data_IF_976510241035
#
_entry.id   IF_976510241035
#
_cell.length_a   1.000
_cell.length_b   1.000
_cell.length_c   1.000
_cell.angle_alpha   90.00
_cell.angle_beta   90.00
_cell.angle_gamma   90.00
#
_symmetry.space_group_name_H-M   'P 1'
#
loop_
_entity.id
_entity.type
_entity.pdbx_description
1 polymer ?
#
# COMPACT_ATOMS: atom_id res chain seq x y z
N UNK A 1 7.66 -18.68 -21.72
CA UNK A 1 8.46 -18.27 -21.05
C UNK A 1 8.42 -17.34 -20.24
N UNK A 2 8.47 -17.60 -19.16
CA UNK A 2 7.94 -16.49 -18.34
C UNK A 2 8.70 -15.29 -18.03
N UNK A 3 7.96 -14.08 -19.43
CA UNK A 3 8.58 -13.08 -19.34
C UNK A 3 9.32 -12.35 -18.14
N UNK A 4 10.70 -11.78 -18.22
CA UNK A 4 11.71 -11.71 -17.34
C UNK A 4 10.86 -10.18 -16.98
N UNK A 5 10.75 -10.83 -15.38
CA UNK A 5 9.72 -9.55 -14.52
C UNK A 5 10.55 -8.40 -14.76
N UNK A 6 9.72 -7.05 -15.16
CA UNK A 6 10.63 -6.22 -15.36
C UNK A 6 11.44 -5.81 -14.36
N UNK A 7 12.52 -5.34 -13.92
CA UNK A 7 13.43 -5.53 -12.67
C UNK A 7 13.07 -4.01 -11.87
N UNK A 8 12.60 -4.14 -11.16
CA UNK A 8 11.56 -2.67 -10.56
C UNK A 8 12.54 -2.03 -9.67
N UNK A 9 14.08 -2.91 -9.58
CA UNK A 9 15.15 -1.94 -8.80
C UNK A 9 16.15 -2.03 -9.79
N UNK A 10 16.75 -0.74 -10.04
CA UNK A 10 17.81 -0.13 -10.80
C UNK A 10 19.24 -1.01 -9.98
N UNK A 11 19.46 -1.95 -10.95
CA UNK A 11 20.52 -2.85 -10.23
C UNK A 11 21.67 -1.82 -9.26
N UNK A 12 21.84 -2.49 -7.93
CA UNK A 12 22.71 -1.73 -7.32
C UNK A 12 22.82 -0.51 -6.84
N UNK A 13 21.69 0.42 -7.52
CA UNK A 13 21.78 1.36 -6.70
C UNK A 13 20.26 1.76 -6.10
N UNK A 14 20.23 1.91 -4.68
CA UNK A 14 18.93 1.91 -3.85
C UNK A 14 18.77 3.56 -3.89
N UNK A 15 19.44 4.30 -3.67
CA UNK A 15 18.69 5.55 -3.88
C UNK A 15 18.10 5.59 -5.30
N UNK A 16 18.52 5.57 -6.86
CA UNK A 16 17.72 5.37 -7.44
C UNK A 16 16.11 4.49 -7.18
N UNK A 17 16.75 3.34 -6.80
CA UNK A 17 15.44 2.50 -6.65
C UNK A 17 14.52 3.28 -5.83
N UNK A 18 14.34 3.84 -4.31
CA UNK A 18 13.78 4.66 -4.01
C UNK A 18 13.28 5.98 -4.76
N UNK A 19 14.04 6.37 -5.44
CA UNK A 19 13.48 7.46 -6.63
C UNK A 19 12.39 7.16 -7.38
N UNK A 20 12.53 5.48 -8.31
CA UNK A 20 11.70 5.32 -8.68
C UNK A 20 10.49 4.46 -7.92
N UNK A 21 10.43 4.13 -6.79
CA UNK A 21 9.59 3.77 -6.12
C UNK A 21 8.28 5.22 -5.72
N UNK A 22 9.06 5.63 -5.00
CA UNK A 22 8.53 7.13 -5.02
C UNK A 22 7.76 7.82 -5.83
N UNK A 23 8.18 7.93 -7.19
CA UNK A 23 7.59 8.25 -8.36
C UNK A 23 6.41 7.60 -9.03
N UNK A 24 6.34 5.83 -8.34
CA UNK A 24 5.37 5.18 -8.84
C UNK A 24 4.26 5.18 -7.90
N UNK A 25 4.63 5.60 -6.29
CA UNK A 25 3.80 5.87 -5.32
C UNK A 25 2.78 7.20 -6.29
N UNK A 26 3.58 8.56 -6.60
CA UNK A 26 2.59 9.66 -6.76
C UNK A 26 1.81 9.46 -8.08
N UNK A 27 2.43 8.33 -8.93
CA UNK A 27 1.63 7.76 -10.51
C UNK A 27 0.64 7.52 -10.00
N UNK A 28 0.33 6.50 -8.89
CA UNK A 28 -0.67 5.92 -8.23
C UNK A 28 -1.94 6.74 -7.78
N UNK A 29 -1.11 7.84 -6.90
CA UNK A 29 -1.94 9.05 -6.15
C UNK A 29 -2.87 9.75 -7.37
N UNK A 30 -1.72 9.89 -8.35
CA UNK A 30 -2.39 11.01 -9.50
C UNK A 30 -3.65 9.94 -10.29
N UNK A 31 -3.25 8.55 -10.49
CA UNK A 31 -4.34 7.13 -10.66
C UNK A 31 -5.67 7.52 -10.12
N UNK A 32 -5.61 7.40 -9.07
CA UNK A 32 -6.67 7.32 -7.85
C UNK A 32 -7.27 8.65 -8.30
N UNK A 33 -6.92 9.79 -7.91
CA UNK A 33 -7.46 10.90 -7.62
C UNK A 33 -8.44 11.26 -8.85
N UNK A 34 -7.96 10.84 -10.19
CA UNK A 34 -8.27 11.22 -11.76
C UNK A 34 -9.42 9.84 -11.80
N UNK A 35 -8.88 8.52 -11.71
CA UNK A 35 -9.97 7.63 -12.10
C UNK A 35 -11.32 7.84 -11.98
N UNK A 36 -12.19 7.84 -13.28
CA UNK A 36 -14.06 7.78 -13.00
C UNK A 36 -14.13 6.30 -13.39
N UNK A 37 -15.07 5.97 -12.49
CA UNK A 37 -16.10 4.40 -12.28
C UNK A 37 -16.72 4.62 -13.43
N UNK A 38 -17.25 3.85 -14.32
CA UNK A 38 -17.81 3.84 -15.63
C UNK A 38 -18.38 2.66 -16.35
N UNK A 39 -17.60 2.09 -16.27
CA UNK A 39 -17.73 0.85 -16.58
C UNK A 39 -17.14 -0.74 -15.27
N UNK A 40 -17.26 -1.80 -15.68
CA UNK A 40 -16.53 -3.06 -15.26
C UNK A 40 -14.91 -2.77 -15.16
N UNK A 41 -14.73 -2.73 -16.34
CA UNK A 41 -13.45 -2.55 -16.15
C UNK A 41 -12.52 -1.68 -15.86
N UNK A 42 -13.04 -0.23 -15.44
CA UNK A 42 -12.60 0.72 -14.43
C UNK A 42 -12.15 0.17 -12.67
N UNK A 43 -13.83 -0.53 -12.67
CA UNK A 43 -13.61 -1.17 -11.05
C UNK A 43 -12.25 -2.32 -10.74
N UNK A 44 -11.91 -2.73 -12.12
CA UNK A 44 -10.76 -3.67 -12.31
C UNK A 44 -9.63 -3.34 -12.32
N UNK A 45 -9.58 -1.85 -12.92
CA UNK A 45 -8.30 -0.75 -13.03
C UNK A 45 -7.94 -0.56 -11.45
N UNK A 46 -8.99 -0.44 -10.72
CA UNK A 46 -9.09 -0.02 -9.40
C UNK A 46 -8.67 -1.14 -8.43
N UNK A 47 -9.01 -2.08 -8.73
CA UNK A 47 -9.19 -3.63 -7.99
C UNK A 47 -7.38 -3.68 -8.16
N UNK A 48 -7.01 -4.07 -9.34
CA UNK A 48 -5.39 -4.30 -9.95
C UNK A 48 -4.77 -3.36 -9.17
N UNK A 49 -4.73 -2.49 -8.86
CA UNK A 49 -3.48 -0.91 -8.16
C UNK A 49 -3.64 -1.31 -6.44
N UNK A 50 -4.58 -2.58 -5.77
CA UNK A 50 -4.87 -2.62 -4.72
C UNK A 50 -4.00 -4.04 -4.46
N UNK A 51 -2.60 -4.46 -3.67
CA UNK A 51 -2.33 -5.40 -3.88
C UNK A 51 -3.18 -7.06 -3.44
N UNK A 52 -3.25 -6.53 -2.44
CA UNK A 52 -4.52 -7.73 -1.48
C UNK A 52 -6.04 -7.52 -2.06
N UNK A 53 -6.41 -6.42 -2.48
CA UNK A 53 -8.01 -7.03 -2.61
C UNK A 53 -8.40 -7.50 -4.58
N UNK A 54 -6.94 -7.11 -4.93
CA UNK A 54 -7.37 -7.73 -6.68
C UNK A 54 -7.91 -9.36 -6.51
N UNK A 55 -7.81 -9.70 -5.67
CA UNK A 55 -8.27 -11.02 -5.85
C UNK A 55 -9.69 -11.26 -5.30
N UNK A 56 -10.32 -10.40 -5.01
CA UNK A 56 -11.88 -10.12 -4.49
C UNK A 56 -12.49 -9.14 -5.81
N UNK A 57 -11.87 -9.15 -6.79
CA UNK A 57 -12.94 -8.17 -8.03
C UNK A 57 -14.01 -8.89 -8.53
N UNK A 58 -13.71 -10.06 -8.87
CA UNK A 58 -14.95 -10.87 -9.55
C UNK A 58 -16.04 -11.22 -8.36
N UNK A 59 -15.94 -11.72 -6.93
CA UNK A 59 -16.85 -11.39 -6.09
C UNK A 59 -17.25 -10.05 -6.10
N UNK A 60 -16.74 -9.41 -5.99
CA UNK A 60 -17.22 -7.56 -5.73
C UNK A 60 -18.20 -7.10 -7.05
N UNK A 61 -17.70 -7.07 -8.20
CA UNK A 61 -18.88 -7.20 -9.05
C UNK A 61 -19.78 -7.90 -9.77
N UNK A 62 -19.59 -9.06 -9.29
CA UNK A 62 -20.88 -9.93 -9.27
C UNK A 62 -21.63 -9.89 -7.88
N UNK A 63 -21.65 -9.39 -7.10
CA UNK A 63 -22.71 -8.75 -6.13
C UNK A 63 -23.09 -7.17 -5.96
N UNK A 64 -22.34 -6.41 -6.74
CA UNK A 64 -22.64 -5.07 -6.78
C UNK A 64 -22.52 -4.14 -8.67
N UNK A 65 -23.02 -2.93 -8.37
CA UNK A 65 -23.60 -2.69 -9.58
C UNK A 65 -22.63 -1.52 -9.88
N UNK A 66 -22.13 -1.48 -11.13
CA UNK A 66 -20.90 -0.18 -11.20
C UNK A 66 -21.37 0.98 -10.26
N UNK A 67 -22.74 1.30 -10.29
CA UNK A 67 -23.24 2.21 -9.94
C UNK A 67 -22.68 2.60 -8.51
N UNK A 68 -23.38 1.44 -7.80
CA UNK A 68 -23.13 1.47 -5.86
C UNK A 68 -21.46 1.94 -5.81
N UNK A 69 -20.52 1.08 -6.79
CA UNK A 69 -19.15 1.37 -6.13
C UNK A 69 -18.53 2.40 -7.09
N UNK A 70 -19.20 3.23 -7.94
CA UNK A 70 -19.14 4.44 -8.29
C UNK A 70 -19.09 5.57 -6.97
N UNK A 71 -20.19 5.38 -6.24
CA UNK A 71 -21.00 6.15 -5.35
C UNK A 71 -19.64 5.94 -4.00
N UNK A 72 -19.61 4.68 -3.69
CA UNK A 72 -18.47 4.63 -2.79
C UNK A 72 -17.13 4.86 -2.84
N UNK A 73 -16.49 4.83 -4.39
CA UNK A 73 -15.22 5.29 -4.58
C UNK A 73 -15.31 6.83 -4.53
N UNK A 74 -15.90 7.45 -5.01
CA UNK A 74 -16.53 8.74 -4.66
C UNK A 74 -16.53 9.27 -3.25
N UNK A 75 -17.28 8.73 -2.41
CA UNK A 75 -17.27 9.04 -0.93
C UNK A 75 -15.74 8.88 -0.17
N UNK A 76 -15.31 7.72 -0.70
CA UNK A 76 -13.24 7.71 -0.21
C UNK A 76 -12.71 8.75 -0.63
N UNK A 77 -13.00 9.75 -1.96
CA UNK A 77 -12.46 10.48 -2.50
C UNK A 77 -12.78 12.51 -1.89
N UNK A 78 -14.17 12.13 -0.73
CA UNK A 78 -15.04 13.43 -0.80
C UNK A 78 -14.11 14.04 0.64
N UNK A 79 -13.48 15.12 0.48
CA UNK A 79 -11.66 15.30 1.67
C UNK A 79 -13.01 16.51 2.87
N UNK A 80 -14.45 16.50 2.38
CA UNK A 80 -15.12 17.05 3.46
C UNK A 80 -15.88 16.10 4.53
N UNK A 81 -15.94 14.61 4.21
CA UNK A 81 -15.81 13.94 4.82
C UNK A 81 -15.09 13.14 6.30
N UNK A 82 -15.12 12.97 7.46
CA UNK A 82 -13.77 12.63 7.89
C UNK A 82 -13.45 11.10 7.36
N UNK A 83 -12.40 10.61 8.53
CA UNK A 83 -11.52 9.46 7.49
C UNK A 83 -12.57 8.21 7.87
N UNK A 84 -13.33 8.15 8.87
CA UNK A 84 -13.61 7.08 9.66
C UNK A 84 -15.27 6.89 9.05
N UNK A 85 -16.22 8.31 8.37
CA UNK A 85 -17.28 7.87 7.98
C UNK A 85 -17.05 7.74 6.01
N UNK A 86 -15.51 7.67 5.36
CA UNK A 86 -15.43 7.67 4.56
C UNK A 86 -15.14 6.40 4.32
N UNK A 87 -14.12 5.52 5.49
CA UNK A 87 -14.13 4.36 5.13
C UNK A 87 -15.31 3.32 5.58
N UNK A 88 -16.51 4.12 6.57
CA UNK A 88 -17.33 3.21 6.80
C UNK A 88 -18.07 2.71 5.34
N UNK A 89 -18.40 4.05 4.69
CA UNK A 89 -19.06 4.23 4.05
C UNK A 89 -19.10 3.04 2.27
N UNK A 90 -17.27 3.25 2.58
CA UNK A 90 -16.89 2.03 1.73
C UNK A 90 -16.80 0.56 2.47
N UNK A 91 -16.83 0.29 3.00
CA UNK A 91 -16.67 -0.83 4.01
C UNK A 91 -18.20 -2.07 3.63
N UNK A 92 -19.82 -0.47 3.87
CA UNK A 92 -20.98 -0.82 3.75
C UNK A 92 -21.46 -1.66 2.50
N UNK A 93 -20.16 -1.73 1.36
CA UNK A 93 -20.92 -2.30 0.34
C UNK A 93 -20.42 -3.62 -0.06
N UNK A 94 -19.26 -3.65 0.52
CA UNK A 94 -18.21 -4.97 0.35
C UNK A 94 -18.25 -6.40 1.63
N UNK A 95 -18.67 -5.38 2.76
CA UNK A 95 -18.26 -6.93 4.45
C UNK A 95 -17.32 -7.38 4.15
N UNK A 96 -16.16 -6.82 4.08
CA UNK A 96 -14.95 -7.61 4.11
C UNK A 96 -13.66 -7.36 4.33
N UNK A 97 -12.85 -7.67 5.49
CA UNK A 97 -11.77 -6.77 6.09
C UNK A 97 -11.08 -6.49 5.11
N UNK A 98 -10.21 -7.31 4.37
CA UNK A 98 -9.36 -6.94 3.19
C UNK A 98 -10.07 -5.66 1.88
N UNK A 99 -11.36 -5.44 2.13
CA UNK A 99 -11.68 -4.08 1.80
C UNK A 99 -12.05 -2.70 2.72
N UNK A 100 -11.56 -2.72 3.83
CA UNK A 100 -11.31 -2.17 4.72
C UNK A 100 -10.07 -1.75 4.56
N UNK A 101 -9.27 -2.39 4.57
CA UNK A 101 -7.48 -2.39 4.20
C UNK A 101 -7.71 -1.36 3.06
N UNK A 102 -8.18 -1.85 1.72
CA UNK A 102 -8.41 -1.24 0.67
C UNK A 102 -9.05 0.30 0.89
N UNK A 103 -9.97 0.51 1.37
CA UNK A 103 -10.45 1.81 1.50
C UNK A 103 -9.25 2.99 2.26
N UNK A 104 -8.94 2.50 3.29
CA UNK A 104 -7.51 2.67 4.14
C UNK A 104 -6.55 3.27 3.48
N UNK A 105 -5.85 2.21 1.89
CA UNK A 105 -4.88 2.51 1.60
C UNK A 105 -5.50 3.28 0.24
N UNK A 106 -6.78 3.47 -0.30
CA UNK A 106 -6.59 4.21 -1.27
C UNK A 106 -6.91 5.87 -0.76
N UNK A 107 -7.05 5.92 0.77
CA UNK A 107 -7.50 7.20 1.38
C UNK A 107 -5.32 7.79 1.73
N UNK A 108 -4.66 7.02 2.10
CA UNK A 108 -3.36 7.21 2.16
C UNK A 108 -3.31 8.09 1.04
N UNK A 109 -3.18 7.15 0.16
CA UNK A 109 -2.87 7.35 -1.81
C UNK A 109 -3.70 8.92 -1.94
N UNK A 110 -4.72 9.19 -1.87
CA UNK A 110 -5.50 10.27 -2.12
C UNK A 110 -5.02 11.50 -1.35
N UNK A 111 -4.76 11.52 -0.11
CA UNK A 111 -4.08 12.43 1.04
C UNK A 111 -3.26 11.77 1.68
N UNK A 112 -1.70 11.85 1.09
CA UNK A 112 -0.94 10.99 1.55
C UNK A 112 0.06 11.74 2.80
N UNK A 113 -0.27 13.51 2.76
CA UNK A 113 0.49 14.31 3.73
C UNK A 113 -0.53 14.21 5.01
N UNK A 114 -1.49 13.75 5.08
CA UNK A 114 -2.83 14.01 6.27
C UNK A 114 -2.29 12.40 6.86
N UNK A 115 -3.27 11.30 5.72
CA UNK A 115 -3.03 9.86 6.44
C UNK A 115 -1.86 9.72 6.52
N UNK A 116 -1.24 8.52 7.18
CA UNK A 116 -0.43 7.37 6.73
C UNK A 116 -1.17 5.97 6.03
N UNK A 117 0.00 5.22 5.30
CA UNK A 117 -0.41 4.03 5.49
C UNK A 117 -1.25 3.20 6.37
N UNK A 118 -2.58 2.76 6.44
CA UNK A 118 -2.60 1.53 7.28
C UNK A 118 -3.47 0.35 6.59
N UNK A 119 -2.75 -1.20 6.85
CA UNK A 119 -3.39 -1.94 6.28
C UNK A 119 -3.22 -2.67 7.13
N UNK A 120 -3.98 -3.96 7.51
CA UNK A 120 -3.69 -5.12 8.84
C UNK A 120 -2.28 -5.73 8.53
N UNK A 121 -1.43 -5.94 7.58
CA UNK A 121 -0.22 -6.58 7.33
C UNK A 121 0.27 -4.97 8.25
N UNK A 122 0.61 -3.99 8.26
CA UNK A 122 1.27 -2.99 8.81
C UNK A 122 0.86 -2.64 10.39
N UNK A 123 -0.49 -2.36 10.64
CA UNK A 123 -1.20 -2.65 12.01
C UNK A 123 -2.69 -3.14 12.12
N UNK A 124 -2.39 -4.36 12.56
CA UNK A 124 -3.79 -5.08 12.82
C UNK A 124 -3.94 -5.21 14.41
N UNK A 125 -5.30 -3.96 14.58
CA UNK A 125 -5.72 -3.52 16.32
C UNK A 125 -6.05 -4.59 16.70
N UNK A 126 -6.93 -5.58 16.36
CA UNK A 126 -7.57 -7.24 16.82
C UNK A 126 -6.47 -7.56 17.50
N UNK A 127 -5.49 -7.57 16.73
CA UNK A 127 -4.31 -8.95 16.94
C UNK A 127 -3.23 -8.25 18.18
N UNK A 128 -2.95 -6.48 17.70
CA UNK A 128 -2.07 -5.78 17.90
C UNK A 128 -0.82 -6.49 17.14
N UNK A 129 -0.63 -6.70 15.98
CA UNK A 129 0.35 -7.11 14.89
C UNK A 129 0.76 -6.78 14.00
N UNK A 130 1.88 -6.70 13.25
CA UNK A 130 1.88 -6.44 12.03
C UNK A 130 3.21 -5.78 11.90
N UNK A 131 3.87 -5.36 10.75
CA UNK A 131 4.88 -5.01 10.78
C UNK A 131 5.56 -3.80 11.37
N UNK A 132 4.67 -2.93 12.20
CA UNK A 132 4.87 -1.75 13.25
C UNK A 132 5.32 -2.00 14.47
N UNK A 133 5.26 -3.09 15.03
CA UNK A 133 5.69 -3.94 16.11
C UNK A 133 7.31 -4.39 15.94
N UNK A 134 7.96 -4.06 14.91
CA UNK A 134 9.23 -4.30 14.56
C UNK A 134 9.91 -3.12 14.49
N UNK A 135 9.21 -1.76 14.55
CA UNK A 135 9.31 -0.66 14.44
C UNK A 135 9.73 0.12 15.82
N UNK A 136 8.50 -0.04 16.35
CA UNK A 136 7.87 0.41 18.15
C UNK A 136 9.19 0.72 18.73
N UNK A 137 8.91 1.30 20.14
CA UNK A 137 10.47 1.10 20.89
C UNK A 137 9.97 0.32 21.90
N UNK A 138 10.56 -0.40 22.67
CA UNK A 138 10.46 -1.59 23.49
C UNK A 138 9.27 -0.71 24.72
N UNK A 139 8.16 -1.67 25.09
CA UNK A 139 7.43 -1.38 25.81
C UNK A 139 6.28 -0.51 25.48
N UNK A 140 6.17 0.15 24.24
CA UNK A 140 5.24 1.01 23.71
C UNK A 140 4.35 0.53 22.96
N UNK A 141 3.16 0.41 23.16
CA UNK A 141 1.89 -0.64 22.88
C UNK A 141 0.95 0.46 22.35
N UNK A 142 0.05 0.07 20.76
CA UNK A 142 -0.67 0.91 19.91
C UNK A 142 -1.90 0.57 20.53
N UNK A 143 -2.89 1.23 21.05
CA UNK A 143 -4.14 0.61 21.93
C UNK A 143 -5.58 1.07 21.16
N UNK A 144 -4.98 2.59 20.21
CA UNK A 144 -5.72 3.32 19.32
C UNK A 144 -5.56 3.65 18.25
N UNK A 145 -6.45 4.07 17.26
CA UNK A 145 -5.93 4.51 15.73
C UNK A 145 -5.50 5.82 15.85
N UNK A 146 -5.72 6.48 16.69
CA UNK A 146 -4.85 7.78 17.38
C UNK A 146 -3.73 7.17 17.88
N UNK A 147 -3.29 6.75 18.73
CA UNK A 147 -1.70 6.45 18.97
C UNK A 147 -1.16 5.62 17.18
N UNK A 148 -1.64 5.18 16.94
CA UNK A 148 -1.21 4.36 15.78
C UNK A 148 -1.23 6.03 14.97
N UNK A 149 -1.44 6.73 14.38
CA UNK A 149 -1.08 7.75 13.80
C UNK A 149 0.19 8.56 14.30
N UNK A 150 0.09 9.25 15.85
CA UNK A 150 0.85 9.72 16.62
C UNK A 150 2.37 9.03 16.32
N UNK A 151 2.42 7.51 16.66
CA UNK A 151 3.72 6.81 16.19
C UNK A 151 3.76 6.71 14.64
N UNK A 152 3.41 7.09 14.07
CA UNK A 152 3.46 6.92 12.45
C UNK A 152 4.33 8.47 12.15
N UNK A 153 3.62 9.40 13.27
CA UNK A 153 4.12 10.80 12.85
C UNK A 153 5.44 10.93 13.42
N UNK A 154 5.94 10.41 14.57
CA UNK A 154 7.04 10.66 15.18
C UNK A 154 8.03 9.74 14.45
N UNK A 155 7.87 8.61 13.61
CA UNK A 155 8.77 7.37 12.86
C UNK A 155 8.98 8.59 11.52
N UNK A 156 7.63 9.36 10.82
CA UNK A 156 8.37 10.46 9.51
C UNK A 156 9.06 11.47 9.91
N UNK A 157 9.13 12.01 11.16
CA UNK A 157 10.13 12.79 11.62
C UNK A 157 11.06 12.17 12.07
N UNK A 158 11.23 11.18 12.55
CA UNK A 158 12.92 10.37 12.67
C UNK A 158 13.21 9.81 11.17
N UNK A 159 12.79 9.47 10.56
CA UNK A 159 13.31 9.20 8.79
C UNK A 159 13.54 10.49 8.69
N UNK A 160 12.78 11.53 8.34
CA UNK A 160 13.48 12.95 8.21
C UNK A 160 14.63 13.33 8.58
N UNK A 161 15.01 12.73 9.76
CA UNK A 161 16.51 13.44 10.29
C UNK A 161 17.57 12.45 9.57
N UNK A 162 17.16 11.81 8.81
CA UNK A 162 18.13 10.54 8.23
C UNK A 162 18.22 11.13 6.59
N UNK A 163 17.44 12.23 5.92
CA UNK A 163 17.45 12.83 4.84
C UNK A 163 16.00 12.39 4.31
N UNK A 164 15.29 11.49 4.78
CA UNK A 164 14.33 11.06 4.29
C UNK A 164 12.48 12.31 4.24
N UNK A 165 12.83 13.35 4.17
CA UNK A 165 12.10 14.33 4.33
C UNK A 165 11.42 14.50 2.57
N UNK A 166 9.94 13.96 3.02
CA UNK A 166 9.44 14.48 1.54
C UNK A 166 8.34 14.73 1.64
N UNK A 167 7.68 16.12 2.77
CA UNK A 167 6.32 16.25 3.27
C UNK A 167 5.22 15.39 3.59
N UNK A 168 5.46 14.34 3.32
CA UNK A 168 4.40 13.04 2.97
C UNK A 168 4.53 11.62 3.76
N UNK A 169 4.26 10.90 3.47
CA UNK A 169 4.20 9.75 4.61
C UNK A 169 4.33 8.71 3.83
N UNK A 170 4.90 8.89 2.59
CA UNK A 170 5.65 7.66 1.19
C UNK A 170 6.64 7.23 1.87
N UNK A 171 7.50 7.41 2.62
CA UNK A 171 9.09 7.55 3.25
C UNK A 171 8.68 6.57 4.55
N UNK A 172 8.05 6.82 5.00
CA UNK A 172 7.20 6.04 6.55
C UNK A 172 6.35 4.89 5.83
N UNK A 173 5.68 4.61 4.86
CA UNK A 173 5.14 3.58 4.19
C UNK A 173 6.12 2.83 3.48
N UNK A 174 6.76 3.33 2.61
CA UNK A 174 8.03 2.67 2.30
C UNK A 174 8.82 1.82 3.00
N UNK A 175 8.96 2.21 4.28
CA UNK A 175 9.89 1.70 5.49
C UNK A 175 9.37 0.90 6.14
N UNK A 176 7.71 0.88 6.39
CA UNK A 176 6.93 -0.19 7.07
C UNK A 176 6.90 -1.12 6.26
N UNK A 177 6.14 -0.98 4.75
CA UNK A 177 6.39 -2.45 3.87
C UNK A 177 8.25 -2.89 3.70
N UNK A 178 9.31 -2.64 3.91
CA UNK A 178 9.87 -2.99 4.03
C UNK A 178 10.08 -3.93 4.77
N UNK A 179 9.87 -3.58 6.25
CA UNK A 179 9.70 -3.96 7.25
C UNK A 179 9.37 -5.58 7.44
N UNK A 180 8.16 -5.38 7.14
CA UNK A 180 6.84 -6.47 6.58
C UNK A 180 7.41 -7.32 5.61
N UNK A 181 7.97 -6.60 4.52
CA UNK A 181 8.52 -7.63 3.60
C UNK A 181 9.49 -8.64 3.94
N UNK A 182 10.48 -8.05 4.86
CA UNK A 182 11.81 -8.37 5.09
C UNK A 182 11.51 -9.55 6.54
N UNK A 183 10.06 -9.23 7.47
CA UNK A 183 9.83 -10.26 8.21
C UNK A 183 8.65 -11.65 7.26
N UNK A 184 8.21 -11.34 6.07
CA UNK A 184 7.27 -12.15 5.32
C UNK A 184 8.62 -13.53 5.12
N UNK A 185 10.12 -12.56 4.71
CA UNK A 185 11.20 -12.95 3.70
C UNK A 185 11.99 -14.08 5.00
N UNK A 186 12.23 -13.40 5.87
CA UNK A 186 13.30 -14.04 7.09
C UNK A 186 12.36 -14.90 7.95
N UNK A 187 10.85 -15.28 7.71
CA UNK A 187 10.12 -16.41 8.19
C UNK A 187 9.83 -17.20 7.31
N UNK A 188 9.51 -17.20 6.11
CA UNK A 188 10.24 -18.25 4.71
C UNK A 188 11.30 -18.50 4.70
N UNK A 189 12.35 -17.96 4.55
CA UNK A 189 14.03 -18.68 4.56
C UNK A 189 13.96 -19.29 5.80
N UNK A 190 13.48 -19.33 7.25
CA UNK A 190 13.24 -20.33 8.31
C UNK A 190 12.51 -21.54 7.80
N UNK A 191 11.62 -21.39 6.78
CA UNK A 191 10.71 -22.29 6.51
C UNK A 191 11.19 -23.55 5.79
N UNK A 192 11.63 -22.82 4.38
CA UNK A 192 12.19 -23.01 3.17
C UNK A 192 14.00 -23.62 3.41
N UNK A 193 14.43 -24.84 2.75
CA UNK A 193 15.61 -25.01 2.58
C UNK A 193 16.47 -24.07 2.21
N UNK A 194 17.77 -23.35 2.30
CA UNK A 194 18.41 -22.56 1.86
C UNK A 194 18.69 -22.14 0.69
N UNK A 195 18.57 -23.32 -0.19
CA UNK A 195 18.66 -23.70 -1.46
C UNK A 195 17.59 -22.74 -2.43
N UNK A 196 16.41 -22.83 -2.09
CA UNK A 196 15.22 -21.61 -2.21
C UNK A 196 15.54 -19.97 -2.72
N UNK A 197 16.39 -19.77 -1.84
CA UNK A 197 16.88 -17.87 -1.45
C UNK A 197 16.48 -17.24 -2.72
N UNK A 198 17.25 -17.81 -3.25
CA UNK A 198 17.94 -17.13 -5.00
C UNK A 198 16.48 -16.74 -5.74
N UNK A 199 15.31 -17.77 -5.68
CA UNK A 199 14.35 -17.50 -6.16
C UNK A 199 13.18 -16.27 -6.01
N UNK A 200 13.64 -15.50 -4.63
CA UNK A 200 12.97 -14.82 -4.44
C UNK A 200 12.59 -12.88 -5.59
N UNK A 201 12.12 -12.42 -5.28
CA UNK A 201 12.27 -10.54 -5.84
C UNK A 201 13.06 -10.06 -4.75
N UNK A 202 13.77 -9.20 -4.98
CA UNK A 202 14.72 -8.19 -4.29
C UNK A 202 13.52 -7.62 -3.23
N UNK A 203 13.81 -7.26 -1.81
CA UNK A 203 13.05 -6.97 -0.77
C UNK A 203 12.38 -5.47 -1.98
N UNK A 204 12.82 -4.68 -2.13
CA UNK A 204 12.48 -3.58 -2.87
C UNK A 204 11.81 -3.61 -3.69
N UNK A 205 11.80 -4.65 -4.71
CA UNK A 205 10.76 -5.10 -5.52
C UNK A 205 9.17 -6.30 -5.27
N UNK A 206 9.49 -6.91 -4.25
CA UNK A 206 8.49 -6.90 -3.23
C UNK A 206 7.61 -5.53 -2.41
N UNK A 207 8.34 -4.50 -1.71
CA UNK A 207 8.09 -3.80 -1.21
C UNK A 207 7.08 -3.15 -2.31
N UNK A 208 7.59 -2.81 -3.68
CA UNK A 208 6.72 -2.55 -4.80
C UNK A 208 5.50 -2.98 -5.20
N UNK A 209 5.89 -4.17 -5.10
CA UNK A 209 4.25 -4.95 -5.43
C UNK A 209 3.19 -4.98 -4.37
N UNK A 210 3.65 -5.17 -3.33
CA UNK A 210 2.97 -4.92 -1.62
C UNK A 210 1.84 -3.80 -1.74
N UNK A 211 3.00 -2.59 -2.11
CA UNK A 211 2.15 -1.68 -2.45
C UNK A 211 1.49 -1.67 -4.11
N UNK A 212 1.44 -2.64 -4.82
CA UNK A 212 0.56 -2.29 -5.84
C UNK A 212 0.85 -1.51 -7.09
N UNK A 213 2.69 -1.33 -7.02
CA UNK A 213 2.67 -0.29 -7.53
C UNK A 213 3.54 -0.85 -9.52
N UNK A 214 3.07 -1.81 -9.06
CA UNK A 214 3.52 -2.74 -10.74
C UNK A 214 3.42 -2.31 -12.07
N UNK A 215 2.25 -1.34 -12.00
CA UNK A 215 1.40 -0.62 -13.70
C UNK A 215 2.34 0.15 -14.20
N UNK A 216 2.68 0.84 -12.46
CA UNK A 216 3.48 2.16 -12.67
C UNK A 216 5.00 2.23 -13.04
N UNK A 217 5.60 1.47 -12.33
CA UNK A 217 6.74 1.21 -12.25
C UNK A 217 6.97 0.50 -14.28
N UNK A 218 6.39 -0.03 -14.19
CA UNK A 218 6.60 -0.19 -16.23
C UNK A 218 6.45 0.55 -17.22
N UNK A 219 5.55 1.75 -16.79
CA UNK A 219 5.60 3.06 -17.08
C UNK A 219 6.69 3.72 -17.26
N UNK A 220 7.15 4.08 -15.82
CA UNK A 220 8.75 4.61 -15.94
C UNK A 220 9.73 3.70 -16.70
N UNK A 221 9.53 2.90 -16.54
CA UNK A 221 10.72 1.83 -17.73
C UNK A 221 10.95 2.14 -18.95
N UNK A 222 9.59 1.82 -19.51
CA UNK A 222 9.30 2.65 -20.63
C UNK A 222 9.21 3.93 -20.72
N UNK A 223 9.38 4.78 -20.55
CA UNK A 223 9.87 6.24 -20.76
C UNK A 223 11.10 6.47 -20.44
N UNK A 224 11.77 5.67 -20.12
CA UNK A 224 13.38 5.51 -19.54
C UNK A 224 14.43 4.66 -20.72
N UNK A 225 13.63 4.04 -21.45
CA UNK A 225 14.18 2.80 -22.55
C UNK A 225 13.84 3.55 -24.07
#
# INVERSE_FOLDING_TARGET
MLAKEPNNTVKGNPKESLSVILKAMKMKSDFLSTLQINSEEDVKKLFDVIFYAKKHYSEVISKNSVEKIRQSYDKLRDSNLSYDERVSAFYSIFDHEDIVDMAREIIHFLEADKYPLWTRWIWNPDKNSGSITYVLKEGVTINSPQDYFKALSELKDTLSIFGLDIGNYYATSIFLVYAYVRYVDYATLLAVDRKGGGLYPSHLSTTAMVLGLKPFLRVIQLANS
#
